data_IF_106890281163
#
_entry.id   IF_106890281163
#
_cell.length_a   1.000
_cell.length_b   1.000
_cell.length_c   1.000
_cell.angle_alpha   90.00
_cell.angle_beta   90.00
_cell.angle_gamma   90.00
#
_symmetry.space_group_name_H-M   'P 1'
#
loop_
_entity.id
_entity.type
_entity.pdbx_description
1 polymer ?
#
# COMPACT_ATOMS: atom_id res chain seq x y z
N UNK A 1 -17.91 2.90 16.09
CA UNK A 1 -17.26 2.03 15.68
C UNK A 1 -16.56 1.55 14.27
N UNK A 2 -15.33 0.86 14.65
CA UNK A 2 -14.57 0.76 13.38
C UNK A 2 -15.07 0.00 12.70
N UNK A 3 -14.63 0.24 10.94
CA UNK A 3 -15.37 -0.40 9.80
C UNK A 3 -13.65 -1.03 9.69
N UNK A 4 -13.68 -2.18 9.20
CA UNK A 4 -12.99 -3.43 9.03
C UNK A 4 -13.00 -3.93 7.68
N UNK A 5 -11.90 -4.47 6.92
CA UNK A 5 -11.90 -5.02 5.76
C UNK A 5 -11.26 -6.55 5.96
N UNK A 6 -11.60 -7.66 5.37
CA UNK A 6 -10.94 -8.78 5.84
C UNK A 6 -9.40 -8.77 4.28
N UNK A 7 -8.22 -8.86 5.04
CA UNK A 7 -6.91 -8.67 3.63
C UNK A 7 -6.23 -10.34 4.12
N UNK A 8 -5.81 -10.88 3.07
CA UNK A 8 -4.86 -11.85 3.58
C UNK A 8 -3.47 -12.18 2.92
N UNK A 9 -2.71 -12.47 3.66
CA UNK A 9 -1.34 -13.32 3.33
C UNK A 9 -1.17 -14.26 3.76
N UNK A 10 0.19 -14.98 3.56
CA UNK A 10 0.23 -16.64 3.33
C UNK A 10 0.29 -16.85 4.89
N UNK A 11 0.18 -15.84 5.95
CA UNK A 11 -0.27 -16.53 7.08
C UNK A 11 -2.00 -16.59 7.77
N UNK A 12 -2.61 -16.32 6.52
CA UNK A 12 -4.05 -16.50 6.57
C UNK A 12 -4.55 -14.98 6.50
N UNK A 13 -6.08 -14.80 7.03
CA UNK A 13 -6.92 -13.70 7.15
C UNK A 13 -6.45 -13.06 8.30
N UNK A 14 -6.59 -11.71 7.88
CA UNK A 14 -7.02 -10.71 9.39
C UNK A 14 -7.99 -9.25 8.94
N UNK A 15 -8.35 -8.65 10.10
CA UNK A 15 -9.18 -7.40 10.15
C UNK A 15 -7.74 -6.39 9.81
N UNK A 16 -8.39 -5.19 8.78
CA UNK A 16 -7.79 -3.96 8.14
C UNK A 16 -8.51 -2.93 7.84
N UNK A 17 -8.39 -1.93 9.22
CA UNK A 17 -9.34 -0.69 8.93
C UNK A 17 -9.56 -0.60 7.55
N UNK A 18 -10.88 -0.24 7.08
CA UNK A 18 -11.38 0.23 6.20
C UNK A 18 -10.66 1.29 5.29
N UNK A 19 -10.62 2.22 6.75
CA UNK A 19 -10.13 3.89 5.76
C UNK A 19 -8.65 3.25 5.51
N UNK A 20 -7.72 2.61 5.75
CA UNK A 20 -6.42 2.56 5.62
C UNK A 20 -6.16 1.96 4.41
N UNK A 21 -4.78 2.53 3.83
CA UNK A 21 -4.66 1.35 2.17
C UNK A 21 -3.93 0.47 2.45
N UNK A 22 -3.00 0.25 3.72
CA UNK A 22 -2.43 -0.87 4.18
C UNK A 22 -2.68 -2.42 3.54
N UNK A 23 -2.40 -3.05 3.68
CA UNK A 23 -2.75 -4.43 2.99
C UNK A 23 -2.50 -5.52 4.68
N UNK A 24 -2.62 -6.84 4.77
CA UNK A 24 -2.37 -7.50 5.44
C UNK A 24 -1.09 -7.78 5.95
N UNK A 25 -0.08 -7.42 5.49
CA UNK A 25 1.36 -7.80 6.09
C UNK A 25 2.12 -6.49 6.54
N UNK A 26 1.36 -5.78 6.26
CA UNK A 26 1.56 -3.85 7.40
C UNK A 26 0.86 -4.37 8.57
N UNK A 27 -0.46 -4.98 8.30
CA UNK A 27 -1.07 -4.94 9.70
C UNK A 27 -0.42 -5.89 10.73
N UNK A 28 -0.37 -7.04 10.37
CA UNK A 28 0.10 -8.10 10.95
C UNK A 28 2.09 -7.31 11.76
N UNK A 29 2.64 -6.23 10.92
CA UNK A 29 3.39 -5.37 11.45
C UNK A 29 3.39 -4.66 12.58
N UNK A 30 1.89 -4.51 12.70
CA UNK A 30 1.48 -2.84 13.11
C UNK A 30 1.17 -3.74 14.70
N UNK A 31 0.64 -4.97 14.70
CA UNK A 31 -0.26 -5.99 15.52
C UNK A 31 1.53 -6.29 16.29
N UNK A 32 1.87 -6.89 15.57
CA UNK A 32 3.50 -7.72 16.11
C UNK A 32 4.27 -6.51 16.78
N UNK A 33 4.94 -5.86 16.51
CA UNK A 33 5.16 -4.29 16.91
C UNK A 33 4.96 -3.29 17.10
N UNK A 34 4.31 -3.50 18.22
CA UNK A 34 3.83 -1.37 18.45
C UNK A 34 4.68 -1.14 19.16
N UNK A 35 5.83 -0.73 18.61
CA UNK A 35 6.81 -0.56 19.27
C UNK A 35 7.35 1.06 18.64
N UNK A 36 7.37 2.47 19.49
CA UNK A 36 7.40 3.18 18.75
C UNK A 36 6.52 4.27 18.29
N UNK A 37 6.74 5.56 18.05
CA UNK A 37 6.01 6.30 16.88
C UNK A 37 6.42 6.96 15.74
N UNK A 38 7.69 7.02 15.38
CA UNK A 38 8.37 7.64 14.56
C UNK A 38 8.02 6.66 13.29
N UNK A 39 7.62 7.63 12.59
CA UNK A 39 7.36 7.34 10.93
C UNK A 39 8.55 7.75 10.34
N UNK A 40 8.66 7.36 8.61
CA UNK A 40 9.71 7.38 7.67
C UNK A 40 9.43 9.07 7.11
N UNK A 41 10.67 9.32 6.94
CA UNK A 41 10.39 11.20 6.21
C UNK A 41 9.67 10.89 5.42
N UNK A 42 9.09 11.95 5.49
CA UNK A 42 7.91 12.15 4.17
C UNK A 42 8.66 12.02 2.84
N UNK A 43 9.77 12.43 2.60
CA UNK A 43 10.56 12.36 1.60
C UNK A 43 11.25 11.20 0.71
N UNK A 44 11.25 10.44 1.75
CA UNK A 44 11.54 8.70 1.68
C UNK A 44 9.75 7.89 0.89
N UNK A 45 8.92 8.76 1.86
CA UNK A 45 7.21 7.91 1.37
C UNK A 45 7.06 8.93 -0.24
N UNK A 46 7.46 10.00 -0.14
CA UNK A 46 7.00 9.85 -1.73
C UNK A 46 8.00 9.30 -2.75
N UNK A 47 8.87 9.08 -2.59
CA UNK A 47 10.27 8.88 -3.23
C UNK A 47 9.53 7.45 -3.45
N UNK A 48 9.13 6.42 -2.40
CA UNK A 48 8.51 5.22 -2.87
C UNK A 48 7.11 5.46 -3.76
N UNK A 49 6.83 6.09 -3.29
CA UNK A 49 5.44 6.37 -4.31
C UNK A 49 5.95 6.13 -6.08
N UNK A 50 7.08 7.51 -6.03
CA UNK A 50 7.47 7.53 -7.45
C UNK A 50 7.84 6.62 -7.93
N UNK A 51 8.97 5.37 -7.30
CA UNK A 51 9.05 4.24 -7.84
C UNK A 51 7.74 3.16 -8.13
N UNK A 52 6.56 3.11 -7.16
CA UNK A 52 5.53 2.76 -7.69
C UNK A 52 5.16 2.60 -8.95
N UNK A 53 4.91 4.08 -8.97
CA UNK A 53 4.15 4.71 -10.18
C UNK A 53 4.90 4.43 -10.75
N UNK A 54 5.81 4.77 -11.25
CA UNK A 54 6.88 4.50 -12.53
C UNK A 54 7.04 2.72 -12.80
N UNK A 55 7.06 1.82 -11.98
CA UNK A 55 6.96 0.62 -12.04
C UNK A 55 5.72 0.21 -12.30
N UNK A 56 4.70 0.55 -12.03
CA UNK A 56 3.07 0.02 -12.33
C UNK A 56 2.86 0.54 -13.57
N UNK A 57 3.31 1.69 -14.54
CA UNK A 57 3.10 2.13 -15.64
C UNK A 57 4.10 1.05 -17.08
N UNK A 58 5.31 1.03 -16.62
CA UNK A 58 6.42 0.47 -16.85
C UNK A 58 5.61 -1.04 -17.44
N UNK A 59 5.38 -1.43 -16.50
CA UNK A 59 4.80 -3.03 -16.16
C UNK A 59 3.43 -3.00 -16.89
N UNK A 60 2.39 -1.92 -16.96
CA UNK A 60 1.32 -1.73 -17.52
C UNK A 60 1.82 -2.03 -19.59
N UNK A 61 2.86 -1.05 -19.54
CA UNK A 61 3.08 -1.06 -20.82
C UNK A 61 3.98 -2.17 -21.70
N UNK A 62 4.52 -2.79 -20.87
CA UNK A 62 5.03 -4.50 -20.74
C UNK A 62 3.92 -5.64 -21.00
N UNK A 63 2.87 -5.19 -20.53
CA UNK A 63 1.80 -6.09 -20.47
C UNK A 63 1.63 -7.55 -19.04
N UNK A 64 2.72 -6.74 -18.31
CA UNK A 64 2.80 -7.73 -16.83
C UNK A 64 1.92 -7.34 -16.17
N UNK A 65 0.89 -6.01 -16.24
CA UNK A 65 0.50 -5.48 -15.39
C UNK A 65 -1.10 -5.29 -16.53
N UNK A 66 -2.26 -6.21 -16.02
CA UNK A 66 -3.30 -5.17 -16.52
C UNK A 66 -3.57 -4.12 -16.07
N UNK A 67 -4.81 -3.72 -16.93
CA UNK A 67 -5.17 -2.29 -17.02
C UNK A 67 -5.72 -1.78 -15.88
N UNK A 68 -6.40 -2.36 -15.34
CA UNK A 68 -7.44 -2.05 -14.20
C UNK A 68 -6.59 -1.71 -13.17
N UNK A 69 -5.80 -2.99 -12.47
CA UNK A 69 -4.32 -2.93 -11.69
C UNK A 69 -3.59 -2.05 -11.70
N UNK A 70 -3.37 -1.80 -12.27
CA UNK A 70 -2.30 -0.86 -13.20
C UNK A 70 -2.96 0.79 -12.76
N UNK A 71 -4.09 1.24 -13.23
CA UNK A 71 -4.46 2.45 -13.01
C UNK A 71 -4.98 2.35 -11.34
N UNK A 72 -5.30 1.60 -10.75
CA UNK A 72 -5.39 1.58 -9.03
C UNK A 72 -4.45 1.87 -8.18
N UNK A 73 -3.17 1.12 -9.23
CA UNK A 73 -1.98 1.56 -8.49
C UNK A 73 -1.30 2.77 -8.42
N UNK A 74 -0.94 3.38 -9.84
CA UNK A 74 -1.01 4.18 -10.48
C UNK A 74 -1.31 5.40 -9.60
N UNK A 75 -3.01 5.67 -9.21
CA UNK A 75 -3.94 6.40 -8.62
C UNK A 75 -3.30 6.86 -7.02
N UNK A 76 -3.51 5.38 -6.33
CA UNK A 76 -3.12 5.13 -4.83
C UNK A 76 -1.68 5.76 -4.92
N UNK A 77 -0.60 5.64 -5.85
CA UNK A 77 0.80 5.95 -5.44
C UNK A 77 1.05 7.49 -5.57
N UNK A 78 -0.09 8.09 -6.71
CA UNK A 78 0.04 9.85 -6.93
C UNK A 78 -0.76 10.51 -5.43
N UNK A 79 -1.96 9.58 -5.15
CA UNK A 79 -2.27 10.52 -3.28
C UNK A 79 -0.94 10.25 -2.29
N UNK A 80 -0.02 8.98 -2.38
CA UNK A 80 0.40 9.17 -1.57
C UNK A 80 1.43 10.03 -1.78
N UNK A 81 1.95 10.47 -3.26
CA UNK A 81 3.48 11.69 -3.96
C UNK A 81 2.44 13.06 -3.32
N UNK A 82 1.47 13.32 -3.40
CA UNK A 82 0.85 14.42 -3.08
C UNK A 82 0.62 14.32 -1.74
N UNK A 83 0.53 13.49 -0.57
CA UNK A 83 0.41 13.56 0.76
C UNK A 83 -1.03 13.60 0.74
#
# INVERSE_FOLDING_TARGET
MKQTRTETDSFGPLEVPSNKYWGAQTQRSIINFPIGWEKQPVAIVRALGVIKKACAEANMTLGALDERRGVAITQAASEVIEG
#
